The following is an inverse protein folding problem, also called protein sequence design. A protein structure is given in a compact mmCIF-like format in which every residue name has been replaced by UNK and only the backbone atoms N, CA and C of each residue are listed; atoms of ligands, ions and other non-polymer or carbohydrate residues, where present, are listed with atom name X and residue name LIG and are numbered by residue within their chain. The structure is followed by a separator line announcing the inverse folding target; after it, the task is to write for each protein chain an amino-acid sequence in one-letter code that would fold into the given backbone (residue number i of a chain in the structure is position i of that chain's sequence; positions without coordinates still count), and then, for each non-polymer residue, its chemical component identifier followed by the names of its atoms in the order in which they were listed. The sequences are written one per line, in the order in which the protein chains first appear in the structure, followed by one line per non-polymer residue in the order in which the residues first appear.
data_IF_449605755841
#
_entry.id   IF_449605755841
#
_cell.length_a   1.000
_cell.length_b   1.000
_cell.length_c   1.000
_cell.angle_alpha   90.00
_cell.angle_beta   90.00
_cell.angle_gamma   90.00
#
_symmetry.space_group_name_H-M   'P 1'
#
loop_
_entity.id
_entity.type
_entity.pdbx_description
1 polymer ?
#
# COMPACT_ATOMS: atom_id res chain seq x y z
N UNK A 1 8.78 23.61 -9.18
CA UNK A 1 7.98 21.93 -9.16
C UNK A 1 7.03 22.97 -10.05
N UNK A 2 6.49 22.06 -10.99
CA UNK A 2 5.35 22.29 -11.59
C UNK A 2 4.01 22.32 -10.71
N UNK A 3 2.79 23.33 -11.50
CA UNK A 3 1.84 23.31 -10.43
C UNK A 3 1.45 21.74 -9.68
N UNK A 4 0.68 21.93 -8.52
CA UNK A 4 0.37 20.93 -7.91
C UNK A 4 -1.02 19.95 -8.39
N UNK A 5 -1.15 18.72 -8.43
CA UNK A 5 -2.37 18.28 -9.15
C UNK A 5 -3.15 17.97 -8.22
N UNK A 6 -4.66 17.46 -8.90
CA UNK A 6 -5.63 18.37 -7.88
C UNK A 6 -6.03 17.60 -6.36
N UNK A 7 -5.92 16.04 -6.61
CA UNK A 7 -6.51 15.26 -5.48
C UNK A 7 -5.83 14.33 -5.45
N UNK A 8 -5.16 13.50 -4.59
CA UNK A 8 -4.88 12.27 -3.72
C UNK A 8 -5.75 11.49 -2.66
N UNK A 9 -5.86 10.24 -3.08
CA UNK A 9 -6.45 9.48 -1.82
C UNK A 9 -5.38 8.55 -1.45
N UNK A 10 -5.32 8.69 -0.04
CA UNK A 10 -4.28 7.24 0.55
C UNK A 10 -5.27 6.55 1.35
N UNK A 11 -4.94 5.04 0.85
CA UNK A 11 -6.37 3.86 1.38
C UNK A 11 -5.66 3.23 1.85
N UNK A 12 -5.67 3.08 3.52
CA UNK A 12 -5.62 1.80 4.42
C UNK A 12 -4.47 2.88 4.70
N UNK A 13 -4.17 4.57 5.44
CA UNK A 13 -3.20 5.36 5.32
C UNK A 13 -2.81 5.14 6.53
N UNK A 14 -2.76 4.29 7.21
CA UNK A 14 -2.30 4.38 9.10
C UNK A 14 -2.57 5.21 9.70
N UNK A 15 -1.17 5.68 10.33
CA UNK A 15 -0.60 6.58 11.35
C UNK A 15 -0.40 8.00 9.86
N UNK A 16 -0.75 7.90 9.00
CA UNK A 16 -0.93 9.12 7.74
C UNK A 16 0.84 9.34 7.12
N UNK A 17 1.73 8.44 7.44
CA UNK A 17 3.03 8.12 6.76
C UNK A 17 3.44 9.00 5.34
N UNK A 18 2.10 8.14 4.54
CA UNK A 18 2.24 8.09 2.93
C UNK A 18 1.27 9.50 2.50
N UNK A 19 0.19 9.43 3.70
CA UNK A 19 -0.61 10.97 3.03
C UNK A 19 0.30 12.27 3.54
N UNK A 20 1.30 12.35 4.46
CA UNK A 20 1.99 13.12 4.45
C UNK A 20 3.02 13.23 3.55
N UNK A 21 3.51 12.21 2.93
CA UNK A 21 4.47 12.70 1.75
C UNK A 21 3.97 13.11 0.52
N UNK A 22 2.81 12.74 0.20
CA UNK A 22 2.03 13.07 -0.85
C UNK A 22 1.60 14.67 -1.00
N UNK A 23 1.44 15.51 0.27
CA UNK A 23 0.90 16.83 0.48
C UNK A 23 1.85 17.80 0.04
N UNK A 24 2.76 17.88 -0.33
CA UNK A 24 3.66 19.05 -1.45
C UNK A 24 2.93 19.24 -2.95
N UNK A 25 2.39 17.99 -3.43
CA UNK A 25 2.51 17.31 -4.83
C UNK A 25 0.66 17.77 -4.82
N UNK A 26 0.35 17.78 -4.02
CA UNK A 26 -1.33 17.80 -4.26
C UNK A 26 -2.53 19.09 -3.69
N UNK A 27 -3.15 19.81 -4.47
CA UNK A 27 -4.08 20.55 -3.76
C UNK A 27 -4.60 20.03 -2.47
N UNK A 28 -5.07 18.85 -2.07
CA UNK A 28 -5.78 17.76 -1.49
C UNK A 28 -5.42 16.89 -1.42
N UNK A 29 -5.29 16.26 0.01
CA UNK A 29 -4.92 15.07 0.33
C UNK A 29 -6.09 14.55 1.21
N UNK A 30 -6.54 12.96 1.55
CA UNK A 30 -7.35 12.42 2.11
C UNK A 30 -6.48 10.98 2.26
N UNK A 31 -6.49 10.95 3.63
CA UNK A 31 -5.77 9.75 4.17
C UNK A 31 -7.49 8.98 4.48
N UNK A 32 -7.74 7.76 4.28
CA UNK A 32 -8.70 7.14 4.43
C UNK A 32 -8.60 5.40 5.35
N UNK A 33 -8.41 5.68 6.46
CA UNK A 33 -8.10 4.14 7.18
C UNK A 33 -9.69 3.53 7.96
N UNK A 34 -9.80 2.58 8.01
CA UNK A 34 -11.16 1.77 8.76
C UNK A 34 -11.11 1.79 10.63
N UNK A 35 -9.54 2.00 10.87
CA UNK A 35 -8.94 2.03 12.22
C UNK A 35 -9.29 3.41 12.76
N UNK A 36 -10.08 3.62 13.80
CA UNK A 36 -10.33 5.11 14.39
C UNK A 36 -8.96 5.52 14.96
N UNK A 37 -8.30 4.22 15.84
CA UNK A 37 -7.10 4.76 16.32
C UNK A 37 -6.06 5.30 15.43
N UNK A 38 -5.57 4.62 14.31
CA UNK A 38 -4.68 4.99 13.10
C UNK A 38 -5.02 6.59 12.45
N UNK A 39 -6.62 7.00 12.54
CA UNK A 39 -6.89 7.82 12.12
C UNK A 39 -6.68 8.83 12.89
N UNK A 40 -6.69 9.15 14.42
CA UNK A 40 -6.62 9.94 15.44
C UNK A 40 -5.24 10.03 15.20
N UNK A 41 -4.22 9.30 15.04
CA UNK A 41 -2.60 9.41 15.14
C UNK A 41 -2.19 10.32 14.42
N UNK A 42 -2.77 9.79 12.86
CA UNK A 42 -2.80 10.06 11.64
C UNK A 42 -3.09 11.98 11.80
N UNK A 43 -4.07 12.39 12.13
CA UNK A 43 -4.66 13.62 12.74
C UNK A 43 -3.74 14.23 13.54
N UNK A 44 -2.91 14.29 14.79
CA UNK A 44 -2.27 14.41 15.43
C UNK A 44 -0.72 14.95 14.62
N UNK A 45 -0.36 13.89 13.89
CA UNK A 45 0.95 14.03 13.38
C UNK A 45 0.88 14.63 12.23
N UNK A 46 0.06 15.28 11.42
CA UNK A 46 0.21 16.13 10.27
C UNK A 46 -0.16 17.48 10.67
N UNK A 47 0.76 18.40 10.06
CA UNK A 47 0.74 19.54 10.06
C UNK A 47 0.48 20.45 8.84
N UNK A 48 -0.05 19.39 7.92
CA UNK A 48 -0.04 20.21 6.42
C UNK A 48 -1.59 20.54 6.80
N UNK A 49 -2.23 22.08 5.31
CA UNK A 49 -3.20 22.42 5.87
C UNK A 49 -4.40 22.02 4.59
N UNK A 50 -3.65 21.10 3.63
CA UNK A 50 -4.18 20.58 2.91
C UNK A 50 -4.79 18.84 2.91
N UNK A 51 -4.41 18.31 4.00
CA UNK A 51 -4.53 16.98 4.33
C UNK A 51 -6.06 16.62 5.14
N UNK A 52 -6.20 15.72 5.19
CA UNK A 52 -7.54 15.17 5.89
C UNK A 52 -7.71 14.05 5.79
N UNK A 53 -8.48 13.28 6.66
CA UNK A 53 -8.63 11.59 7.32
C UNK A 53 -9.88 11.78 7.34
N UNK A 54 -10.11 10.75 7.03
CA UNK A 54 -11.56 9.88 7.05
C UNK A 54 -11.92 8.42 7.52
N UNK A 55 -12.64 8.04 8.80
CA UNK A 55 -12.91 6.56 9.20
C UNK A 55 -13.68 5.93 8.18
N UNK A 56 -13.55 5.16 6.93
CA UNK A 56 -14.36 4.15 6.65
C UNK A 56 -13.43 3.20 5.58
N UNK A 57 -14.24 2.58 5.09
CA UNK A 57 -13.64 1.11 4.75
C UNK A 57 -12.96 1.40 3.54
N UNK A 58 -12.53 0.57 2.79
CA UNK A 58 -11.85 1.08 1.20
C UNK A 58 -12.54 0.92 0.74
N UNK A 59 -13.86 0.03 0.51
CA UNK A 59 -14.70 0.05 -0.59
C UNK A 59 -15.91 0.84 -0.53
N UNK A 60 -15.79 1.45 0.22
CA UNK A 60 -17.19 2.52 0.58
C UNK A 60 -16.65 4.03 0.66
N UNK A 61 -15.94 4.35 -0.08
CA UNK A 61 -15.12 5.92 0.41
C UNK A 61 -16.08 6.76 -0.21
N UNK A 62 -16.42 8.21 0.65
CA UNK A 62 -17.18 9.35 0.60
C UNK A 62 -16.32 10.38 -0.14
N UNK A 63 -16.19 9.95 -1.21
CA UNK A 63 -15.06 10.68 -2.47
C UNK A 63 -16.28 10.95 -3.85
N UNK A 64 -16.03 11.91 -4.47
CA UNK A 64 -16.63 12.23 -5.55
C UNK A 64 -16.34 11.36 -6.73
N UNK A 65 -17.25 10.67 -7.60
CA UNK A 65 -17.01 10.50 -8.66
C UNK A 65 -16.06 11.30 -9.50
N UNK A 66 -15.38 10.13 -10.09
CA UNK A 66 -14.08 11.19 -11.32
C UNK A 66 -13.55 12.11 -10.84
N UNK A 67 -13.06 12.20 -9.42
CA UNK A 67 -12.35 13.10 -8.91
C UNK A 67 -11.09 13.42 -8.86
N UNK A 68 -10.84 11.81 -8.50
CA UNK A 68 -9.11 11.74 -7.75
C UNK A 68 -8.04 11.84 -9.12
N UNK A 69 -7.53 12.50 -9.13
CA UNK A 69 -5.97 12.02 -10.06
C UNK A 69 -4.91 11.00 -9.50
N UNK A 70 -4.55 10.67 -8.05
CA UNK A 70 -3.90 9.52 -7.63
C UNK A 70 -4.36 8.84 -6.33
N UNK A 71 -4.64 7.58 -6.67
CA UNK A 71 -5.15 6.59 -5.21
C UNK A 71 -3.59 6.11 -4.93
N UNK A 72 -3.56 5.97 -3.71
CA UNK A 72 -2.35 4.83 -3.46
C UNK A 72 -3.08 4.05 -2.33
N UNK A 73 -2.22 3.03 -2.19
CA UNK A 73 -2.37 1.85 -0.59
C UNK A 73 -0.94 1.55 -0.73
N UNK A 74 -0.75 1.80 0.62
CA UNK A 74 0.72 1.31 1.28
C UNK A 74 0.74 0.84 2.06
N UNK A 75 1.13 -1.23 1.85
CA UNK A 75 1.12 -1.93 2.66
C UNK A 75 -0.13 -2.25 3.27
N UNK A 76 -1.49 -1.75 2.85
CA UNK A 76 -2.40 -2.23 3.47
C UNK A 76 -3.71 -3.27 2.63
N UNK A 77 -3.35 -3.35 1.25
CA UNK A 77 -4.49 -3.55 0.17
C UNK A 77 -4.36 -5.35 0.36
N UNK A 78 -3.52 -5.80 1.43
CA UNK A 78 -4.16 -7.13 1.08
C UNK A 78 -5.07 -7.10 2.21
N UNK A 79 -5.87 -5.86 3.04
CA UNK A 79 -6.89 -6.24 3.96
C UNK A 79 -8.05 -6.15 3.52
N UNK A 80 -8.10 -5.52 2.05
CA UNK A 80 -9.04 -4.97 0.91
C UNK A 80 -9.99 -6.32 0.55
N UNK A 81 -11.24 -5.92 0.00
CA UNK A 81 -11.97 -6.99 -1.07
C UNK A 81 -11.59 -6.71 -1.83
N UNK A 82 -11.12 -7.24 -2.52
CA UNK A 82 -10.30 -6.74 -3.85
C UNK A 82 -12.07 -6.05 -5.10
N UNK A 83 -12.63 -6.99 -5.27
CA UNK A 83 -13.20 -6.54 -6.06
C UNK A 83 -14.53 -5.49 -5.87
N UNK A 84 -14.92 -5.36 -4.19
CA UNK A 84 -15.45 -4.18 -4.50
C UNK A 84 -14.98 -3.11 -4.68
N UNK A 85 -13.44 -2.84 -3.74
CA UNK A 85 -12.44 -1.92 -3.81
C UNK A 85 -12.27 -0.88 -4.91
N UNK A 86 -11.78 -2.30 -5.87
CA UNK A 86 -11.45 -2.34 -7.37
C UNK A 86 -13.03 -1.03 -8.50
N UNK A 87 -14.34 -1.43 -7.88
CA UNK A 87 -15.26 -0.66 -8.47
C UNK A 87 -15.36 0.47 -7.51
N UNK A 88 -14.78 0.58 -6.27
CA UNK A 88 -15.10 2.48 -5.86
C UNK A 88 -13.77 2.78 -6.11
N UNK A 89 -12.69 2.15 -7.10
CA UNK A 89 -11.64 2.90 -7.70
C UNK A 89 -11.86 3.51 -8.93
N UNK A 90 -12.29 2.50 -9.60
CA UNK A 90 -12.82 3.32 -10.88
C UNK A 90 -13.70 3.88 -11.00
N UNK A 91 -15.22 3.76 -10.02
CA UNK A 91 -15.67 5.12 -9.70
C UNK A 91 -15.49 6.46 -9.00
N UNK A 92 -14.06 6.49 -8.40
CA UNK A 92 -13.54 7.86 -8.41
C UNK A 92 -12.64 8.40 -8.95
N UNK A 93 -11.51 7.11 -9.60
CA UNK A 93 -10.71 7.97 -10.48
C UNK A 93 -11.13 8.81 -11.41
N UNK A 94 -10.19 9.95 -11.72
CA UNK A 94 -10.24 10.52 -12.86
C UNK A 94 -9.89 9.81 -14.10
N UNK A 95 -10.87 9.77 -15.55
CA UNK A 95 -9.64 9.30 -16.78
C UNK A 95 -8.41 9.90 -16.89
N UNK A 96 -7.61 9.15 -16.60
CA UNK A 96 -6.35 9.19 -16.65
C UNK A 96 -5.53 9.16 -15.42
N UNK A 97 -6.61 8.90 -14.39
CA UNK A 97 -6.35 9.24 -12.96
C UNK A 97 -5.02 7.60 -12.57
N UNK A 98 -4.74 7.39 -12.08
CA UNK A 98 -3.63 6.01 -11.18
C UNK A 98 -4.38 5.73 -9.83
N UNK A 99 -4.05 4.48 -9.69
CA UNK A 99 -3.82 3.35 -8.84
C UNK A 99 -2.66 3.27 -8.34
N UNK A 100 -1.80 3.18 -7.20
CA UNK A 100 -0.72 2.86 -7.23
C UNK A 100 -0.88 2.09 -5.93
N UNK A 101 -0.82 0.54 -6.06
CA UNK A 101 -0.35 -0.37 -4.75
C UNK A 101 1.10 -0.58 -4.49
N UNK A 102 1.95 -0.48 -3.13
CA UNK A 102 2.79 -0.85 -3.26
C UNK A 102 2.99 -1.05 -1.54
N UNK A 103 4.65 -1.99 -1.35
CA UNK A 103 4.45 -2.22 -0.10
C UNK A 103 6.10 -2.07 0.04
N UNK A 104 6.47 -1.58 1.31
CA UNK A 104 8.04 -1.50 1.57
C UNK A 104 8.63 -2.51 1.73
N UNK A 105 9.46 -3.27 0.76
CA UNK A 105 10.78 -4.57 1.18
C UNK A 105 11.61 -3.71 1.52
N UNK A 106 11.64 -3.82 3.08
CA UNK A 106 13.16 -3.34 3.96
C UNK A 106 14.55 -4.39 3.06
N UNK A 107 15.62 -3.60 2.97
CA UNK A 107 16.74 -4.44 3.17
C UNK A 107 17.02 -5.59 4.45
N UNK A 108 16.66 -6.90 4.19
CA UNK A 108 16.67 -7.73 4.71
C UNK A 108 17.83 -8.52 5.78
N UNK A 109 18.65 -7.91 6.53
CA UNK A 109 19.30 -8.41 7.21
C UNK A 109 19.29 -9.18 8.88
N UNK A 110 19.86 -10.91 8.20
CA UNK A 110 19.62 -11.82 9.18
C UNK A 110 20.75 -11.35 10.29
N UNK A 111 19.83 -10.39 11.51
CA UNK A 111 20.45 -10.59 12.91
C UNK A 111 20.35 -11.26 14.32
N UNK A 112 20.96 -12.46 14.22
CA UNK A 112 20.99 -13.03 15.67
C UNK A 112 21.98 -13.77 16.29
N UNK A 113 22.12 -13.27 16.97
CA UNK A 113 23.83 -13.24 17.95
C UNK A 113 24.70 -14.06 17.09
N UNK A 114 25.11 -15.22 17.81
CA UNK A 114 25.87 -16.23 16.27
C UNK A 114 25.10 -16.76 15.39
N UNK A 115 24.22 -16.15 14.68
CA UNK A 115 23.61 -16.58 13.32
C UNK A 115 24.74 -17.25 12.50
N UNK A 116 24.55 -18.76 12.41
CA UNK A 116 25.13 -19.44 11.92
C UNK A 116 25.49 -19.13 10.30
N UNK A 117 26.66 -18.85 9.74
CA UNK A 117 26.53 -18.83 8.13
C UNK A 117 25.47 -19.27 7.59
N UNK A 118 25.20 -20.67 8.08
CA UNK A 118 24.29 -21.74 7.58
C UNK A 118 22.81 -20.93 7.46
N UNK A 119 22.42 -20.67 8.83
CA UNK A 119 21.08 -19.84 8.73
C UNK A 119 20.87 -18.79 7.96
N UNK A 120 21.85 -17.60 7.74
CA UNK A 120 21.48 -16.74 7.27
C UNK A 120 21.89 -17.83 5.91
N UNK A 121 22.33 -18.32 5.14
CA UNK A 121 21.93 -18.85 3.59
C UNK A 121 21.07 -19.25 3.50
N UNK A 122 20.84 -20.29 4.59
CA UNK A 122 19.10 -20.69 4.30
C UNK A 122 17.47 -19.71 4.17
N UNK A 123 18.03 -18.31 4.63
CA UNK A 123 17.31 -17.28 4.66
C UNK A 123 17.53 -16.87 3.38
N UNK A 124 18.44 -16.37 2.98
CA UNK A 124 18.90 -15.77 1.78
C UNK A 124 18.72 -17.09 0.56
N UNK A 125 18.54 -18.23 0.31
CA UNK A 125 18.08 -18.93 -0.47
C UNK A 125 16.45 -19.25 -0.47
N UNK A 126 15.60 -18.81 0.72
CA UNK A 126 13.96 -19.25 0.74
C UNK A 126 13.59 -17.88 0.03
N UNK A 127 13.89 -16.42 0.97
CA UNK A 127 13.41 -15.54 0.85
C UNK A 127 13.19 -15.19 -0.38
N UNK A 128 13.61 -15.31 -1.79
CA UNK A 128 13.73 -15.40 -2.85
C UNK A 128 12.90 -15.62 -3.54
N UNK A 129 12.36 -17.08 -3.33
CA UNK A 129 10.46 -17.69 -3.82
C UNK A 129 9.99 -17.19 -2.81
N UNK A 130 9.50 -16.20 -1.84
CA UNK A 130 7.78 -15.91 -1.49
C UNK A 130 7.48 -14.85 -2.57
N UNK A 131 7.76 -14.45 -3.49
CA UNK A 131 7.36 -13.46 -4.51
C UNK A 131 6.81 -14.84 -5.60
N UNK A 132 7.21 -16.04 -5.47
CA UNK A 132 6.91 -16.42 -6.65
C UNK A 132 4.75 -17.14 -5.62
N UNK A 133 5.16 -17.54 -4.69
CA UNK A 133 3.87 -17.89 -3.95
C UNK A 133 2.96 -16.59 -3.75
N UNK A 134 2.64 -15.47 -4.02
CA UNK A 134 2.35 -14.33 -3.70
C UNK A 134 1.95 -13.67 -5.15
N UNK A 135 2.57 -14.26 -5.94
CA UNK A 135 2.03 -13.99 -7.20
C UNK A 135 1.82 -14.73 -8.73
N UNK A 136 2.07 -16.31 -8.58
CA UNK A 136 1.34 -17.53 -9.05
C UNK A 136 0.35 -18.42 -8.16
N UNK A 137 -0.83 -18.38 -8.89
CA UNK A 137 -1.39 -19.79 -8.31
C UNK A 137 -0.84 -20.61 -7.53
N UNK A 138 -1.14 -21.48 -5.92
CA UNK A 138 -0.44 -22.38 -5.39
C UNK A 138 -0.34 -23.37 -6.26
N UNK A 139 -1.27 -23.62 -7.12
CA UNK A 139 -0.16 -25.07 -7.65
C UNK A 139 0.85 -25.17 -8.85
N UNK A 140 0.73 -23.73 -9.17
CA UNK A 140 2.00 -23.21 -10.38
C UNK A 140 3.42 -23.13 -9.75
N UNK A 141 3.48 -22.49 -8.40
CA UNK A 141 4.02 -22.41 -7.23
C UNK A 141 4.48 -24.03 -7.21
N UNK A 142 3.98 -24.81 -7.12
CA UNK A 142 4.43 -26.00 -6.71
C UNK A 142 5.05 -26.68 -7.85
N UNK A 143 4.76 -26.67 -9.45
CA UNK A 143 5.38 -26.84 -10.24
C UNK A 143 6.59 -26.30 -10.78
N UNK A 144 6.62 -25.03 -10.09
CA UNK A 144 8.14 -24.80 -10.92
C UNK A 144 9.32 -24.61 -9.45
N UNK A 145 8.87 -25.01 -8.02
CA UNK A 145 10.21 -25.59 -7.15
C UNK A 145 10.51 -27.18 -7.49
N UNK A 146 9.72 -28.45 -8.11
CA UNK A 146 9.89 -29.61 -8.60
C UNK A 146 10.66 -29.18 -9.26
N UNK A 147 11.20 -28.09 -10.66
CA UNK A 147 12.22 -28.10 -11.60
C UNK A 147 13.16 -27.29 -11.12
N UNK A 148 13.02 -26.71 -9.69
CA UNK A 148 14.28 -26.38 -9.09
C UNK A 148 15.17 -27.34 -8.38
N UNK A 149 14.76 -28.47 -7.92
CA UNK A 149 15.08 -29.42 -7.02
C UNK A 149 15.87 -30.60 -7.74
N UNK A 150 15.78 -30.61 -9.51
CA UNK A 150 16.53 -31.15 -10.62
C UNK A 150 17.57 -30.33 -11.14
#
# INVERSE_FOLDING_TARGET
FSKPYGFAVDVGCGTGQNTRILAPYFKKVLGIDISEAQAEEAKKATVSPNVTYSICPAEEMSVGEASVDLLTSSVAAHYFTIEPFLKEVDRILKPGGCLAIFTFLPSIEVHYKDCSEQMTQVFAETFPMYPIYLQTKPEEAKKMMRTAEE
#
